data_IF_377577620969
#
_entry.id   IF_377577620969
#
_cell.length_a   1.000
_cell.length_b   1.000
_cell.length_c   1.000
_cell.angle_alpha   90.00
_cell.angle_beta   90.00
_cell.angle_gamma   90.00
#
_symmetry.space_group_name_H-M   'P 1'
#
loop_
_entity.id
_entity.type
_entity.pdbx_description
1 polymer ?
#
# COMPACT_ATOMS: atom_id res chain seq x y z
N UNK A 1 17.30 30.46 -0.48
CA UNK A 1 17.24 29.32 -0.10
C UNK A 1 16.68 29.11 1.60
N UNK A 2 15.71 28.93 1.43
CA UNK A 2 14.34 28.66 2.56
C UNK A 2 14.99 27.20 3.12
N UNK A 3 15.98 27.24 4.46
CA UNK A 3 15.69 26.34 5.39
C UNK A 3 14.38 26.10 5.92
N UNK A 4 13.90 25.05 5.71
CA UNK A 4 12.71 24.15 6.39
C UNK A 4 12.84 24.02 7.83
N UNK A 5 12.89 25.06 8.80
CA UNK A 5 13.11 24.62 10.44
C UNK A 5 11.92 23.67 10.75
N UNK A 6 12.26 22.41 10.58
CA UNK A 6 11.65 21.58 11.38
C UNK A 6 11.97 21.59 12.74
N UNK A 7 11.54 22.24 13.83
CA UNK A 7 11.94 22.68 14.92
C UNK A 7 11.62 21.81 16.21
N UNK A 8 9.90 21.61 15.72
CA UNK A 8 9.35 20.58 17.01
C UNK A 8 9.11 19.35 16.24
N UNK A 9 9.58 18.46 17.30
CA UNK A 9 9.14 16.42 16.86
C UNK A 9 8.16 16.70 17.58
N UNK A 10 7.01 16.12 16.69
CA UNK A 10 5.66 15.85 17.14
C UNK A 10 6.33 14.51 17.57
N UNK A 11 5.44 14.74 19.27
CA UNK A 11 6.48 13.41 20.18
C UNK A 11 5.49 12.12 19.96
N UNK A 12 4.32 12.11 19.17
CA UNK A 12 3.48 10.98 18.48
C UNK A 12 4.04 10.37 17.43
N UNK A 13 5.21 10.63 16.86
CA UNK A 13 6.36 10.30 15.48
C UNK A 13 7.16 9.63 15.96
N UNK A 14 7.25 8.29 15.67
CA UNK A 14 8.34 6.99 16.24
C UNK A 14 10.05 7.05 15.28
N UNK A 15 9.27 7.69 14.24
CA UNK A 15 10.61 7.72 13.20
C UNK A 15 10.10 8.93 11.92
N UNK A 16 11.11 9.44 11.62
CA UNK A 16 10.74 10.59 10.26
C UNK A 16 11.97 10.49 9.61
N UNK A 17 11.45 10.18 7.93
CA UNK A 17 12.81 10.22 7.06
C UNK A 17 11.77 11.39 5.98
N UNK A 18 13.06 12.33 5.33
CA UNK A 18 12.97 13.29 4.29
C UNK A 18 13.91 13.19 3.08
N UNK A 19 13.83 12.59 1.95
CA UNK A 19 14.44 11.78 1.05
C UNK A 19 14.18 12.60 -0.16
N UNK A 20 15.02 13.04 -1.12
CA UNK A 20 15.22 14.07 -2.29
C UNK A 20 15.61 12.44 -3.26
N UNK A 21 14.22 11.97 -3.83
CA UNK A 21 14.30 11.22 -4.95
C UNK A 21 14.78 11.27 -5.79
N UNK A 22 15.06 12.18 -6.51
CA UNK A 22 15.99 12.25 -7.60
C UNK A 22 17.41 12.82 -7.34
N UNK A 23 17.94 13.58 -6.09
CA UNK A 23 19.48 13.76 -5.76
C UNK A 23 19.50 12.87 -5.17
N UNK A 24 18.63 11.79 -4.66
CA UNK A 24 19.59 10.21 -4.03
C UNK A 24 19.96 11.21 -2.50
N UNK A 25 19.20 12.09 -2.02
CA UNK A 25 19.62 12.20 -0.53
C UNK A 25 19.01 12.17 0.31
N UNK A 26 19.31 11.70 1.66
CA UNK A 26 18.59 11.85 2.83
C UNK A 26 18.59 13.69 3.11
N UNK A 27 17.48 14.25 3.02
CA UNK A 27 17.08 15.60 3.85
C UNK A 27 17.23 15.64 4.82
N UNK A 28 16.69 15.06 5.82
CA UNK A 28 16.82 14.68 7.43
C UNK A 28 16.24 13.47 7.47
N UNK A 29 16.47 13.23 8.74
CA UNK A 29 16.74 11.13 9.52
C UNK A 29 16.37 11.70 10.70
N UNK A 30 15.49 10.91 11.66
CA UNK A 30 14.97 10.62 12.88
C UNK A 30 14.78 9.25 13.41
N UNK A 31 15.48 8.49 13.57
CA UNK A 31 15.19 6.88 14.37
C UNK A 31 14.73 6.58 12.58
N UNK A 32 15.73 6.62 11.50
CA UNK A 32 14.46 6.30 10.08
C UNK A 32 15.09 4.71 9.86
N UNK A 33 16.05 3.98 10.75
CA UNK A 33 16.34 3.04 10.97
C UNK A 33 15.68 1.72 11.91
N UNK A 34 14.50 2.49 12.91
CA UNK A 34 14.13 1.85 13.94
C UNK A 34 13.11 0.95 13.28
N UNK A 35 12.87 -0.64 13.71
CA UNK A 35 11.29 -1.22 13.04
C UNK A 35 10.37 -0.71 13.75
N UNK A 36 9.69 -0.61 13.08
CA UNK A 36 8.00 -0.53 13.01
C UNK A 36 7.31 -0.93 12.50
N UNK A 37 5.74 -0.99 13.01
CA UNK A 37 4.84 -2.09 12.39
C UNK A 37 4.37 -0.99 10.98
N UNK A 38 4.35 -1.44 9.75
CA UNK A 38 3.93 -0.71 8.33
C UNK A 38 2.45 -0.73 8.22
N UNK A 39 1.42 -1.10 9.23
CA UNK A 39 0.27 -0.87 8.85
C UNK A 39 0.09 -0.78 7.84
N UNK A 40 -1.42 0.16 7.08
CA UNK A 40 -1.23 0.23 5.79
C UNK A 40 0.07 0.24 4.60
N UNK A 41 0.82 0.88 5.10
CA UNK A 41 2.04 1.02 3.82
C UNK A 41 2.74 -0.43 3.55
N UNK A 42 2.60 -1.23 4.34
CA UNK A 42 2.66 -2.51 3.58
C UNK A 42 2.24 -3.14 2.16
N UNK A 43 1.10 -2.17 1.76
CA UNK A 43 0.33 -2.22 0.73
C UNK A 43 1.44 -1.63 -0.54
N UNK A 44 2.14 -0.77 -0.61
CA UNK A 44 3.27 -0.77 -1.44
C UNK A 44 4.04 -2.02 -1.68
N UNK A 45 4.53 -2.41 -0.91
CA UNK A 45 5.08 -3.99 -1.32
C UNK A 45 4.29 -4.72 -1.79
N UNK A 46 2.84 -4.81 -1.89
CA UNK A 46 2.38 -5.81 -2.50
C UNK A 46 1.57 -5.28 -3.99
N UNK A 47 1.51 -4.21 -3.78
CA UNK A 47 1.76 -3.25 -5.21
C UNK A 47 2.85 -3.36 -6.15
N UNK A 48 4.12 -3.55 -5.05
CA UNK A 48 4.87 -3.86 -6.36
C UNK A 48 5.49 -5.43 -6.73
N UNK A 49 4.90 -6.53 -5.90
CA UNK A 49 4.79 -7.34 -6.66
C UNK A 49 3.93 -7.55 -7.24
N UNK A 50 2.94 -7.57 -7.42
CA UNK A 50 2.26 -7.29 -8.20
C UNK A 50 2.25 -7.12 -10.04
N UNK A 51 2.66 -5.72 -10.04
CA UNK A 51 2.97 -5.26 -11.04
C UNK A 51 3.83 -6.04 -11.60
N UNK A 52 5.09 -6.29 -10.59
CA UNK A 52 6.27 -6.87 -11.69
C UNK A 52 5.88 -8.72 -11.32
N UNK A 53 4.79 -8.97 -11.18
CA UNK A 53 4.89 -10.55 -11.12
C UNK A 53 3.53 -10.85 -12.11
N UNK A 54 2.67 -9.68 -11.77
CA UNK A 54 1.04 -9.87 -12.31
C UNK A 54 0.81 -9.48 -13.64
N UNK A 55 -0.32 -9.95 -14.19
CA UNK A 55 -0.90 -9.05 -15.62
C UNK A 55 -2.12 -8.40 -15.41
N UNK A 56 -1.80 -7.03 -15.26
CA UNK A 56 -3.28 -5.87 -15.30
C UNK A 56 -4.50 -6.57 -16.02
N UNK A 57 -4.34 -6.90 -16.97
CA UNK A 57 -5.72 -7.58 -17.57
C UNK A 57 -5.97 -8.86 -16.90
N UNK A 58 -5.71 -9.30 -16.33
CA UNK A 58 -6.12 -10.77 -15.72
C UNK A 58 -7.55 -10.64 -15.13
N UNK A 59 -8.24 -11.85 -15.35
CA UNK A 59 -9.63 -11.12 -14.26
C UNK A 59 -9.73 -12.24 -12.99
N UNK A 60 -9.47 -11.97 -11.89
CA UNK A 60 -9.43 -12.75 -10.93
C UNK A 60 -10.76 -12.67 -10.25
N UNK A 61 -11.16 -13.86 -9.57
CA UNK A 61 -12.02 -14.30 -8.91
C UNK A 61 -11.97 -14.33 -7.43
N UNK A 62 -12.55 -12.99 -6.56
CA UNK A 62 -12.20 -13.29 -5.05
C UNK A 62 -12.83 -14.06 -4.60
N UNK A 63 -12.25 -14.71 -3.51
CA UNK A 63 -12.74 -16.19 -2.78
C UNK A 63 -13.04 -15.63 -1.52
N UNK A 64 -13.46 -16.88 -0.79
CA UNK A 64 -14.15 -16.35 0.56
C UNK A 64 -13.11 -16.42 1.65
N UNK A 65 -11.76 -16.54 1.31
CA UNK A 65 -10.46 -15.97 2.28
C UNK A 65 -10.58 -14.13 1.94
N UNK A 66 -10.58 -13.79 1.14
CA UNK A 66 -10.12 -12.29 0.79
C UNK A 66 -11.13 -11.22 1.27
N UNK A 67 -11.86 -11.83 1.66
CA UNK A 67 -13.48 -11.93 2.10
C UNK A 67 -13.70 -11.38 3.77
N UNK A 68 -13.12 -12.46 4.38
CA UNK A 68 -13.04 -12.96 5.45
C UNK A 68 -11.98 -11.75 6.77
N UNK A 69 -12.65 -10.47 6.81
CA UNK A 69 -12.28 -9.63 7.53
C UNK A 69 -13.50 -9.26 8.93
N UNK A 70 -13.02 -8.76 9.90
CA UNK A 70 -13.65 -8.10 10.73
C UNK A 70 -14.55 -6.61 10.11
N UNK A 71 -15.35 -6.05 10.37
CA UNK A 71 -16.32 -5.30 10.48
C UNK A 71 -15.70 -3.77 10.80
N UNK A 72 -14.83 -3.87 11.72
CA UNK A 72 -13.59 -2.36 11.83
C UNK A 72 -12.30 -2.30 11.04
N UNK A 73 -11.82 -3.64 9.85
CA UNK A 73 -10.94 -3.28 9.29
C UNK A 73 -11.33 -2.89 7.80
N UNK A 74 -10.27 -2.00 6.83
CA UNK A 74 -10.65 -1.55 5.88
C UNK A 74 -10.50 -2.35 4.69
N UNK A 75 -11.52 -2.60 4.11
CA UNK A 75 -12.24 -3.40 2.80
C UNK A 75 -13.10 -2.32 1.76
N UNK A 76 -12.90 -2.70 0.65
CA UNK A 76 -13.69 -2.37 -0.84
C UNK A 76 -15.10 -3.02 -0.80
N UNK A 77 -14.84 -3.96 -0.25
CA UNK A 77 -16.66 -4.63 0.14
C UNK A 77 -16.67 -5.70 -0.95
N UNK A 78 -15.40 -5.71 -1.66
CA UNK A 78 -15.72 -7.47 -2.25
C UNK A 78 -16.65 -8.15 -1.97
N UNK A 79 -17.11 -8.95 -2.59
CA UNK A 79 -17.80 -10.46 -2.19
C UNK A 79 -17.40 -11.57 -2.73
N UNK A 80 -16.99 -12.80 -1.88
CA UNK A 80 -16.98 -14.25 -2.94
C UNK A 80 -17.34 -14.31 -4.00
N UNK A 81 -17.01 -14.72 -5.07
CA UNK A 81 -17.13 -15.04 -6.14
C UNK A 81 -17.19 -13.70 -7.36
N UNK A 82 -16.92 -12.67 -6.87
CA UNK A 82 -16.74 -11.74 -7.56
C UNK A 82 -15.58 -11.41 -8.64
N UNK A 83 -15.84 -11.21 -9.51
CA UNK A 83 -14.61 -11.07 -10.86
C UNK A 83 -14.38 -9.57 -11.47
N UNK A 84 -13.22 -9.36 -11.26
CA UNK A 84 -12.92 -8.18 -11.49
C UNK A 84 -11.07 -7.94 -12.10
N UNK A 85 -10.94 -7.29 -12.77
CA UNK A 85 -9.16 -7.11 -13.30
C UNK A 85 -8.40 -7.13 -12.20
N UNK A 86 -7.00 -7.38 -12.32
CA UNK A 86 -6.30 -7.17 -11.67
C UNK A 86 -5.31 -6.05 -10.98
N UNK A 87 -5.50 -5.09 -12.10
CA UNK A 87 -6.03 -3.44 -12.28
C UNK A 87 -6.98 -2.79 -11.39
N UNK A 88 -8.51 -3.38 -11.41
CA UNK A 88 -9.19 -2.85 -10.57
C UNK A 88 -8.89 -3.08 -9.33
N UNK A 89 -8.55 -4.11 -8.78
CA UNK A 89 -7.57 -4.47 -7.56
C UNK A 89 -6.43 -3.94 -6.83
N UNK A 90 -5.62 -3.32 -7.60
CA UNK A 90 -4.33 -2.72 -7.52
C UNK A 90 -5.08 -1.48 -6.98
N UNK A 91 -6.17 -0.51 -7.72
CA UNK A 91 -6.55 0.79 -7.65
C UNK A 91 -7.23 0.58 -6.24
N UNK A 92 -8.58 -0.18 -5.66
CA UNK A 92 -8.96 -0.49 -4.54
C UNK A 92 -8.17 -0.58 -3.24
N UNK A 93 -6.47 -1.28 -3.50
CA UNK A 93 -5.45 -1.65 -2.73
C UNK A 93 -4.81 0.14 -2.66
N UNK A 94 -4.52 0.78 -3.42
CA UNK A 94 -3.98 2.00 -3.40
C UNK A 94 -4.99 2.80 -2.94
N UNK A 95 -5.68 3.32 -3.77
CA UNK A 95 -6.70 4.07 -3.56
C UNK A 95 -7.60 4.13 -2.07
N UNK A 96 -8.09 2.86 -1.44
CA UNK A 96 -9.11 2.88 -0.69
C UNK A 96 -8.55 1.94 0.20
N UNK A 97 -6.90 1.46 0.39
CA UNK A 97 -6.41 0.65 0.96
C UNK A 97 -7.11 -0.87 1.27
N UNK A 98 -8.12 -1.11 0.48
CA UNK A 98 -8.78 -2.49 0.36
C UNK A 98 -7.68 -3.66 0.97
N UNK A 99 -8.17 -3.94 1.98
CA UNK A 99 -7.73 -5.86 2.79
C UNK A 99 -7.79 -6.38 1.56
N UNK A 100 -9.22 -6.59 1.33
CA UNK A 100 -10.04 -7.55 0.46
C UNK A 100 -8.96 -7.95 -0.55
N UNK A 101 -8.92 -6.18 -1.24
CA UNK A 101 -7.70 -6.62 -2.53
C UNK A 101 -6.46 -6.98 -2.28
N UNK A 102 -5.98 -6.74 -1.61
CA UNK A 102 -4.74 -6.87 -1.12
C UNK A 102 -4.49 -8.54 -1.09
N UNK A 103 -5.37 -9.43 -0.17
CA UNK A 103 -5.88 -10.73 -0.14
C UNK A 103 -5.64 -11.49 -1.83
N UNK A 104 -6.71 -10.79 -2.27
CA UNK A 104 -7.37 -11.10 -3.87
C UNK A 104 -6.11 -11.29 -4.48
N UNK A 105 -5.47 -10.22 -4.79
CA UNK A 105 -4.16 -9.86 -5.48
C UNK A 105 -2.62 -11.04 -5.54
N UNK A 106 -2.73 -11.64 -4.04
CA UNK A 106 -1.84 -12.15 -3.03
C UNK A 106 -2.03 -13.41 -3.80
N UNK A 107 -3.40 -14.17 -3.54
CA UNK A 107 -4.00 -15.44 -3.94
C UNK A 107 -3.48 -15.64 -6.38
N UNK A 108 -4.13 -14.37 -6.41
CA UNK A 108 -3.84 -14.93 -7.94
C UNK A 108 -2.10 -14.55 -8.54
N UNK A 109 -1.85 -13.85 -7.94
CA UNK A 109 -0.14 -13.77 -8.97
C UNK A 109 0.43 -14.57 -8.19
N UNK A 110 0.57 -15.22 -6.40
CA UNK A 110 0.99 -16.73 -6.47
C UNK A 110 0.48 -17.64 -6.06
N UNK A 111 -0.50 -17.77 -6.45
CA UNK A 111 -1.19 -19.32 -5.61
C UNK A 111 -2.01 -19.24 -4.49
N UNK A 112 -1.06 -18.20 -3.93
CA UNK A 112 -1.84 -18.27 -1.88
C UNK A 112 -1.20 -17.15 -1.75
N UNK A 113 -1.49 -16.65 -0.37
CA UNK A 113 -1.35 -15.65 0.44
C UNK A 113 -0.05 -15.84 0.68
N UNK A 114 0.63 -17.19 1.27
CA UNK A 114 1.77 -17.60 1.89
C UNK A 114 2.85 -17.18 0.88
N UNK A 115 2.88 -17.78 -0.09
CA UNK A 115 3.40 -17.55 -1.24
C UNK A 115 3.87 -16.67 -1.95
N UNK A 116 2.63 -15.63 -1.81
CA UNK A 116 3.01 -14.14 -2.12
C UNK A 116 4.27 -13.39 -1.02
N UNK A 117 3.85 -13.52 0.02
CA UNK A 117 4.38 -12.91 1.44
C UNK A 117 5.90 -13.58 1.23
N UNK A 118 6.33 -14.44 0.69
CA UNK A 118 7.56 -15.14 0.89
C UNK A 118 8.39 -14.20 -0.50
N UNK A 119 6.69 -13.82 -1.71
CA UNK A 119 7.81 -13.13 -2.56
C UNK A 119 8.06 -11.44 -2.14
N UNK A 120 7.38 -11.21 -1.30
CA UNK A 120 7.24 -9.85 -0.84
C UNK A 120 8.40 -10.09 -0.09
N UNK A 121 8.80 -10.55 0.80
CA UNK A 121 10.34 -10.76 1.79
C UNK A 121 11.61 -10.77 0.60
N UNK A 122 11.51 -11.82 -0.14
CA UNK A 122 12.16 -11.86 -1.46
C UNK A 122 12.78 -10.75 -1.94
N UNK A 123 11.67 -9.88 -2.01
CA UNK A 123 11.81 -8.53 -3.15
C UNK A 123 12.14 -7.13 -2.39
N UNK A 124 11.57 -7.12 -0.77
CA UNK A 124 12.58 -6.65 0.31
C UNK A 124 13.95 -6.57 -0.05
N UNK A 125 14.56 -7.78 0.04
CA UNK A 125 15.74 -7.89 0.21
C UNK A 125 16.42 -8.01 -1.27
N UNK A 126 15.96 -8.16 -2.14
CA UNK A 126 16.38 -7.82 -3.27
C UNK A 126 16.64 -6.34 -3.54
N UNK A 127 15.88 -5.20 -3.53
CA UNK A 127 15.43 -3.72 -2.96
C UNK A 127 16.38 -3.28 -1.72
N UNK A 128 17.29 -4.07 -1.54
CA UNK A 128 18.09 -3.94 0.23
C UNK A 128 17.71 -3.54 1.50
N UNK A 129 16.27 -3.71 1.52
CA UNK A 129 15.13 -3.70 2.70
C UNK A 129 15.43 -4.42 3.85
N UNK A 130 16.25 -4.48 4.29
CA UNK A 130 16.97 -5.65 5.52
C UNK A 130 16.62 -5.40 6.79
N UNK A 131 15.61 -4.41 6.67
CA UNK A 131 14.94 -4.36 8.28
C UNK A 131 13.49 -4.11 8.00
N UNK A 132 13.01 -5.41 6.93
CA UNK A 132 11.50 -5.46 7.03
C UNK A 132 11.74 -7.31 6.73
N UNK A 133 10.62 -7.50 7.20
CA UNK A 133 10.08 -8.63 7.59
C UNK A 133 8.28 -8.29 7.28
N UNK A 134 7.48 -9.02 6.76
CA UNK A 134 6.12 -9.00 6.00
C UNK A 134 5.34 -10.52 6.03
N UNK A 135 4.60 -10.46 6.85
CA UNK A 135 3.58 -11.76 7.35
C UNK A 135 2.18 -11.85 6.53
N UNK A 136 1.96 -10.99 6.34
CA UNK A 136 1.19 -10.63 5.38
C UNK A 136 0.85 -9.43 4.29
N UNK A 137 -0.38 -9.38 3.28
CA UNK A 137 -0.06 -8.31 1.87
C UNK A 137 -0.78 -7.22 2.36
N UNK A 138 -1.57 -6.84 3.61
CA UNK A 138 -2.65 -5.81 3.94
C UNK A 138 -2.15 -4.96 5.04
N UNK A 139 -1.32 -5.36 5.89
CA UNK A 139 -0.45 -4.50 7.52
C UNK A 139 -1.07 -4.70 8.42
N UNK A 140 -2.12 -5.86 8.54
CA UNK A 140 -2.81 -6.22 9.85
C UNK A 140 -1.75 -6.46 10.74
N UNK A 141 -1.75 -5.91 12.30
CA UNK A 141 -0.64 -6.41 12.78
C UNK A 141 -0.73 -7.42 13.59
N UNK A 142 0.97 -7.86 13.44
CA UNK A 142 1.63 -8.95 13.81
C UNK A 142 3.06 -8.64 14.39
N UNK A 143 3.21 -9.54 15.23
CA UNK A 143 4.78 -9.18 15.93
C UNK A 143 5.93 -9.41 15.08
N UNK A 144 5.81 -10.25 14.32
CA UNK A 144 6.63 -10.33 13.21
C UNK A 144 6.41 -9.66 11.70
N UNK A 145 5.83 -8.39 12.36
CA UNK A 145 5.31 -7.90 10.92
C UNK A 145 5.72 -6.10 10.83
N UNK A 146 7.48 -5.98 10.25
CA UNK A 146 7.68 -5.14 10.94
C UNK A 146 8.33 -4.23 9.34
N UNK A 147 9.14 -3.08 9.66
CA UNK A 147 9.57 -2.44 8.24
C UNK A 147 10.62 -1.39 8.83
N UNK A 148 10.93 -0.42 8.51
CA UNK A 148 12.05 0.77 8.69
C UNK A 148 11.48 1.76 7.42
N UNK A 149 11.43 3.53 8.43
CA UNK A 149 10.90 4.41 7.33
C UNK A 149 11.91 4.66 6.26
N UNK A 150 13.39 3.94 6.61
CA UNK A 150 13.99 3.95 5.41
C UNK A 150 14.20 2.82 4.32
N UNK A 151 13.72 1.41 4.77
CA UNK A 151 13.37 0.47 4.05
C UNK A 151 11.69 1.14 3.09
N UNK A 152 10.86 1.47 3.55
CA UNK A 152 9.83 1.92 2.95
C UNK A 152 10.01 2.97 2.13
N UNK A 153 11.31 4.07 2.03
CA UNK A 153 11.94 5.21 1.35
C UNK A 153 12.50 3.77 0.28
N UNK A 154 13.22 2.76 -0.09
CA UNK A 154 13.67 2.30 -0.69
C UNK A 154 12.33 1.73 -2.02
N UNK A 155 11.11 0.60 -1.03
CA UNK A 155 10.69 0.27 -1.63
C UNK A 155 9.46 0.67 -2.39
N UNK A 156 9.22 1.91 -1.82
CA UNK A 156 8.11 3.14 -2.46
C UNK A 156 9.38 3.98 -3.86
N UNK A 157 10.02 4.15 -3.62
CA UNK A 157 11.32 4.63 -4.61
C UNK A 157 10.98 3.54 -5.84
N UNK A 158 10.96 2.47 -5.56
CA UNK A 158 11.43 1.03 -6.74
C UNK A 158 9.80 1.32 -7.14
N UNK A 159 8.99 1.63 -6.26
CA UNK A 159 7.64 1.65 -7.21
C UNK A 159 7.63 3.08 -7.97
N UNK A 160 7.70 4.07 -7.91
CA UNK A 160 7.81 5.46 -8.08
C UNK A 160 8.61 5.38 -9.94
N UNK A 161 9.48 4.03 -10.26
CA UNK A 161 9.55 4.11 -11.35
C UNK A 161 8.89 2.95 -12.58
N UNK A 162 7.60 2.62 -11.94
CA UNK A 162 6.29 1.97 -12.32
C UNK A 162 5.36 3.20 -12.56
N UNK A 163 5.10 3.08 -14.13
CA UNK A 163 4.19 4.48 -14.54
C UNK A 163 2.96 4.32 -14.16
N UNK A 164 2.33 3.00 -14.03
CA UNK A 164 0.97 2.11 -13.77
C UNK A 164 0.94 2.49 -12.15
N UNK A 165 1.96 2.32 -11.51
CA UNK A 165 1.72 2.62 -10.24
C UNK A 165 1.64 4.10 -9.93
N UNK A 166 2.37 4.87 -10.61
CA UNK A 166 2.35 6.47 -10.58
C UNK A 166 0.85 7.22 -11.38
N UNK A 167 0.42 6.54 -11.92
CA UNK A 167 -0.58 6.74 -11.87
C UNK A 167 -2.05 6.15 -12.02
N UNK A 168 -2.33 5.19 -10.99
CA UNK A 168 -2.79 4.61 -10.03
C UNK A 168 -3.08 5.87 -8.99
N UNK A 169 -2.08 5.65 -8.04
CA UNK A 169 -1.68 7.19 -7.03
C UNK A 169 -2.25 8.37 -7.15
N UNK A 170 -1.98 8.68 -8.34
CA UNK A 170 -2.56 10.09 -9.16
C UNK A 170 -3.95 10.58 -8.76
N UNK A 171 -4.52 9.57 -8.92
CA UNK A 171 -6.01 9.18 -9.48
C UNK A 171 -7.19 10.33 -8.01
N UNK A 172 -7.56 10.58 -8.38
CA UNK A 172 -9.15 11.18 -7.33
C UNK A 172 -10.10 10.49 -7.04
N UNK A 173 -10.56 9.40 -8.03
CA UNK A 173 -11.43 8.26 -7.76
C UNK A 173 -11.16 7.01 -9.03
N UNK A 174 -11.64 6.38 -8.55
CA UNK A 174 -11.35 4.94 -9.30
C UNK A 174 -12.71 4.42 -9.66
N UNK A 175 -13.53 3.79 -10.62
CA UNK A 175 -14.75 3.32 -10.89
C UNK A 175 -14.32 2.19 -11.87
N UNK A 176 -14.03 0.53 -10.52
CA UNK A 176 -13.86 -0.44 -10.53
C UNK A 176 -15.19 -1.40 -11.39
N UNK A 177 -15.22 -2.07 -12.48
CA UNK A 177 -15.84 -3.10 -13.50
C UNK A 177 -16.09 -4.74 -12.98
N UNK A 178 -17.09 -4.92 -12.06
CA UNK A 178 -17.35 -6.10 -11.51
C UNK A 178 -18.72 -6.93 -11.90
N UNK A 179 -18.27 -8.77 -11.51
CA UNK A 179 -19.00 -9.36 -12.37
C UNK A 179 -19.58 -10.37 -10.93
N UNK A 180 -20.65 -10.48 -10.34
CA UNK A 180 -20.87 -10.91 -9.34
C UNK A 180 -20.82 -12.63 -9.58
N UNK A 181 -20.80 -13.14 -8.76
CA UNK A 181 -20.62 -14.84 -8.78
C UNK A 181 -22.42 -15.41 -9.45
N UNK A 182 -23.17 -13.98 -9.46
CA UNK A 182 -24.21 -14.86 -9.72
C UNK A 182 -24.19 -14.33 -11.57
N UNK A 183 -23.30 -13.64 -12.27
CA UNK A 183 -23.19 -13.65 -13.19
C UNK A 183 -23.33 -12.38 -13.67
N UNK A 184 -24.00 -11.33 -12.57
CA UNK A 184 -24.52 -10.02 -13.11
C UNK A 184 -23.38 -8.88 -12.98
N UNK A 185 -23.43 -7.74 -13.86
CA UNK A 185 -22.01 -6.92 -13.82
C UNK A 185 -22.89 -5.70 -12.15
N UNK A 186 -21.62 -5.17 -12.08
CA UNK A 186 -21.81 -3.77 -11.69
C UNK A 186 -20.70 -3.46 -11.34
N UNK A 187 -20.38 -1.73 -10.68
CA UNK A 187 -19.78 -0.89 -10.59
C UNK A 187 -19.72 -0.70 -9.08
N UNK A 188 -18.27 -0.58 -8.80
CA UNK A 188 -17.70 0.15 -7.62
C UNK A 188 -16.74 1.10 -7.65
N UNK A 189 -17.15 2.41 -6.87
CA UNK A 189 -16.34 3.43 -6.65
C UNK A 189 -15.72 3.61 -5.92
N UNK A 190 -14.37 4.25 -5.81
CA UNK A 190 -13.05 4.22 -4.39
C UNK A 190 -12.95 5.71 -5.04
N UNK A 191 -12.72 6.23 -3.38
CA UNK A 191 -11.95 7.60 -3.65
C UNK A 191 -10.68 7.17 -2.41
N UNK A 192 -9.77 7.76 -2.80
CA UNK A 192 -8.71 8.04 -1.86
C UNK A 192 -9.11 8.67 -0.06
N UNK A 193 -8.37 7.56 0.39
CA UNK A 193 -8.40 7.86 1.93
C UNK A 193 -7.44 8.72 2.67
N UNK A 194 -6.80 9.53 1.70
CA UNK A 194 -5.29 10.09 1.55
C UNK A 194 -6.04 11.67 1.94
N UNK A 195 -5.64 12.65 2.47
CA UNK A 195 -6.05 13.73 3.11
C UNK A 195 -5.75 15.13 1.96
N UNK A 196 -4.23 14.70 1.26
CA UNK A 196 -4.31 15.76 -0.23
C UNK A 196 -4.74 15.01 -1.40
N UNK A 197 -5.20 13.55 -1.84
CA UNK A 197 -5.85 13.38 -2.87
C UNK A 197 -6.83 13.74 -2.87
N UNK A 198 -7.60 13.51 -1.50
CA UNK A 198 -9.49 13.76 -1.67
C UNK A 198 -9.62 15.73 -1.59
N UNK A 199 -8.83 16.53 -1.86
CA UNK A 199 -8.79 17.61 -2.16
C UNK A 199 -9.24 18.47 -0.96
N UNK A 200 -9.38 18.15 0.01
CA UNK A 200 -9.64 18.41 1.56
C UNK A 200 -8.83 19.08 1.72
N UNK A 201 -7.48 18.99 1.74
CA UNK A 201 -6.16 20.32 1.81
C UNK A 201 -5.21 20.44 0.58
N UNK A 202 -5.03 22.02 0.03
CA UNK A 202 -3.77 22.04 -1.30
C UNK A 202 -2.63 21.66 -0.54
N UNK A 203 -2.26 20.47 -1.78
CA UNK A 203 -1.34 19.89 -1.48
C UNK A 203 -0.23 20.48 -1.79
N UNK A 204 1.35 20.36 -1.01
CA UNK A 204 2.21 21.41 -1.37
C UNK A 204 2.38 21.37 -3.18
N UNK A 205 3.12 22.22 -4.02
CA UNK A 205 3.12 21.97 -5.29
C UNK A 205 4.00 20.52 -5.38
N UNK A 206 4.58 19.52 -6.34
CA UNK A 206 5.06 18.38 -6.57
C UNK A 206 5.15 17.38 -5.22
N UNK A 207 4.15 17.43 -4.52
CA UNK A 207 3.85 16.35 -3.34
C UNK A 207 2.94 15.50 -4.07
N UNK A 208 3.64 14.14 -4.15
CA UNK A 208 2.49 12.86 -4.33
C UNK A 208 2.69 11.87 -2.95
N UNK A 209 1.05 11.83 -2.33
CA UNK A 209 1.42 11.15 -1.31
C UNK A 209 0.44 9.67 -1.96
N UNK A 210 1.19 8.91 -1.46
CA UNK A 210 0.76 7.73 -1.35
C UNK A 210 -0.43 7.13 -0.06
N UNK A 211 0.02 7.09 0.71
CA UNK A 211 -0.62 6.90 2.07
C UNK A 211 -0.33 7.79 3.50
N UNK A 212 -1.60 8.07 3.70
CA UNK A 212 -1.05 8.79 5.32
C UNK A 212 -2.04 7.56 6.29
N UNK A 213 -1.23 7.22 6.39
CA UNK A 213 -1.41 6.40 7.54
C UNK A 213 -1.26 7.27 9.16
N UNK A 214 -1.87 7.59 9.76
CA UNK A 214 -1.87 7.79 11.43
C UNK A 214 -1.53 6.40 12.38
N UNK A 215 -0.51 5.75 12.13
CA UNK A 215 0.07 5.01 13.01
C UNK A 215 0.06 5.84 14.44
N UNK A 216 -1.42 5.30 15.12
CA UNK A 216 -1.79 5.38 16.46
C UNK A 216 -0.66 4.22 16.86
N UNK A 217 0.31 4.22 17.79
CA UNK A 217 0.83 3.64 19.05
C UNK A 217 -0.88 3.35 19.67
N UNK A 218 -1.23 1.69 19.18
CA UNK A 218 -1.62 1.72 20.93
C UNK A 218 -1.29 1.48 22.17
N UNK A 219 -1.00 2.63 23.06
CA UNK A 219 -0.65 2.47 24.31
C UNK A 219 -1.25 0.65 24.90
N UNK A 220 -0.37 -0.47 24.97
CA UNK A 220 -0.78 -1.83 26.21
C UNK A 220 -0.44 -0.95 27.51
#
# INVERSE_FOLDING_TARGET
QRQMCIRDRDASLHAVGLFDVQGKNVLYADQIFEPLYPASTTKIMTAYVALKYGNLDDIVTVSERATDFAEDEQVCGLQAGDQLSLRDLLNGLLLYSGNDCAVAIAEHVSGSVEAFVDKMNEEARNLGATGTHFVNPHGLQNEDHYTTAYDLYLMFNACLQNSQFVEMISQTSYTANLTSASGVPYTMTWEPTNYYASGDAAAPEGVKAVSYTHLRAHET
#
